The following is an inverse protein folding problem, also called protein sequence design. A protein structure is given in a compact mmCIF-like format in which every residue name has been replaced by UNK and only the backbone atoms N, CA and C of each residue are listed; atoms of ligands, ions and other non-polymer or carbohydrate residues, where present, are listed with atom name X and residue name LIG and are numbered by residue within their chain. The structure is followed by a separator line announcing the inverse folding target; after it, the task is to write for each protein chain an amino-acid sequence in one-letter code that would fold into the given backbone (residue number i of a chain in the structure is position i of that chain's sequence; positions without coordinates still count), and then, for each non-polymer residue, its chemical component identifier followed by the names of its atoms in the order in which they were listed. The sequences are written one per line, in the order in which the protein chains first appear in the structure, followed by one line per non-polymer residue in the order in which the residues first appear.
data_IF_397180786155
#
_entry.id   IF_397180786155
#
_cell.length_a   1.000
_cell.length_b   1.000
_cell.length_c   1.000
_cell.angle_alpha   90.00
_cell.angle_beta   90.00
_cell.angle_gamma   90.00
#
_symmetry.space_group_name_H-M   'P 1'
#
loop_
_entity.id
_entity.type
_entity.pdbx_description
1 polymer ?
#
# COMPACT_ATOMS: atom_id res chain seq x y z
N UNK A 1 -64.76 10.60 -20.22
CA UNK A 1 -64.23 10.81 -19.01
C UNK A 1 -63.47 9.38 -19.09
N UNK A 2 -62.25 8.56 -18.77
CA UNK A 2 -61.14 10.19 -18.77
C UNK A 2 -59.77 8.81 -18.39
N UNK A 3 -58.69 8.91 -19.57
CA UNK A 3 -57.61 8.00 -19.47
C UNK A 3 -56.56 8.38 -18.80
N UNK A 4 -55.73 7.25 -17.87
CA UNK A 4 -55.20 7.11 -16.89
C UNK A 4 -53.79 6.84 -17.73
N UNK A 5 -53.25 8.01 -17.50
CA UNK A 5 -51.90 8.33 -17.78
C UNK A 5 -50.87 7.93 -17.13
N UNK A 6 -50.18 6.80 -17.75
CA UNK A 6 -48.46 6.52 -17.28
C UNK A 6 -47.20 7.46 -16.52
N UNK A 7 -47.37 7.40 -15.17
CA UNK A 7 -46.38 7.68 -13.98
C UNK A 7 -44.90 7.44 -14.52
N UNK A 8 -44.56 7.91 -15.54
CA UNK A 8 -42.73 7.81 -16.18
C UNK A 8 -42.36 7.88 -14.95
N UNK A 9 -41.39 7.19 -14.27
CA UNK A 9 -40.12 6.89 -13.21
C UNK A 9 -39.55 8.06 -13.89
N UNK A 10 -39.13 9.76 -13.28
CA UNK A 10 -37.84 10.24 -13.56
C UNK A 10 -36.87 9.34 -13.11
N UNK A 11 -36.21 8.89 -14.11
CA UNK A 11 -34.36 8.49 -13.38
C UNK A 11 -33.83 9.70 -12.80
N UNK A 12 -33.80 10.09 -11.51
CA UNK A 12 -32.68 10.81 -11.10
C UNK A 12 -31.46 10.76 -11.50
N UNK A 13 -30.72 11.15 -12.59
CA UNK A 13 -29.55 10.95 -13.08
C UNK A 13 -28.76 12.35 -12.09
N UNK A 14 -28.27 11.87 -10.85
CA UNK A 14 -27.23 12.71 -10.22
C UNK A 14 -25.95 12.58 -10.83
N UNK A 15 -26.02 14.34 -10.69
CA UNK A 15 -24.71 15.05 -11.24
C UNK A 15 -23.36 14.23 -10.95
N UNK A 16 -23.34 13.11 -11.69
CA UNK A 16 -21.48 13.05 -11.20
C UNK A 16 -20.56 13.74 -11.65
N UNK A 17 -20.40 14.19 -11.31
CA UNK A 17 -19.23 15.14 -11.34
C UNK A 17 -17.86 14.83 -12.17
N UNK A 18 -17.84 15.29 -13.18
CA UNK A 18 -16.63 14.66 -14.40
C UNK A 18 -14.98 15.21 -13.68
N UNK A 19 -14.45 14.02 -13.90
CA UNK A 19 -12.88 14.16 -13.20
C UNK A 19 -11.97 13.83 -14.68
N UNK A 20 -11.00 14.83 -14.38
CA UNK A 20 -9.81 15.23 -15.09
C UNK A 20 -9.24 13.83 -15.16
N UNK A 21 -9.27 12.57 -15.44
CA UNK A 21 -8.58 11.34 -15.34
C UNK A 21 -7.47 11.80 -16.45
N UNK A 22 -6.47 11.06 -15.94
CA UNK A 22 -5.03 11.29 -16.83
C UNK A 22 -5.19 9.54 -17.52
N UNK A 23 -5.56 9.39 -18.30
CA UNK A 23 -5.62 7.79 -18.90
C UNK A 23 -3.97 7.57 -19.48
N UNK A 24 -3.72 6.55 -18.81
CA UNK A 24 -2.38 5.93 -19.22
C UNK A 24 -2.33 4.91 -20.17
N UNK A 25 -3.15 3.82 -19.97
CA UNK A 25 -2.90 2.85 -21.03
C UNK A 25 -5.11 2.33 -21.30
N UNK A 26 -5.32 1.96 -22.30
CA UNK A 26 -6.24 1.08 -22.45
C UNK A 26 -5.78 -0.66 -22.59
N UNK A 27 -6.57 -1.42 -21.71
CA UNK A 27 -6.34 -2.45 -21.64
C UNK A 27 -7.90 -3.33 -21.64
N UNK A 28 -7.50 -4.32 -22.77
CA UNK A 28 -8.83 -5.47 -22.92
C UNK A 28 -8.86 -6.68 -21.90
N UNK A 29 -9.81 -7.14 -21.21
CA UNK A 29 -9.21 -8.59 -20.33
C UNK A 29 -11.05 -9.08 -19.96
N UNK A 30 -11.03 -10.46 -21.02
CA UNK A 30 -12.29 -11.43 -20.45
C UNK A 30 -13.26 -10.81 -21.35
N UNK A 31 -13.23 -9.71 -22.90
CA UNK A 31 -13.77 -8.93 -23.54
C UNK A 31 -14.44 -7.54 -22.97
N UNK A 32 -13.74 -7.60 -21.91
CA UNK A 32 -13.98 -5.92 -21.23
C UNK A 32 -12.99 -5.07 -21.85
N UNK A 33 -13.49 -3.96 -21.49
CA UNK A 33 -12.47 -2.89 -21.72
C UNK A 33 -12.28 -1.93 -20.49
N UNK A 34 -10.94 -1.62 -20.02
CA UNK A 34 -10.62 -1.43 -19.21
C UNK A 34 -9.96 -0.14 -19.15
N UNK A 35 -9.51 1.22 -18.44
CA UNK A 35 -8.37 2.17 -18.71
C UNK A 35 -7.82 1.96 -17.43
N UNK A 36 -6.55 2.40 -17.50
CA UNK A 36 -5.31 2.20 -16.67
C UNK A 36 -5.08 4.16 -16.15
N UNK A 37 -6.07 4.58 -15.29
CA UNK A 37 -5.82 5.62 -15.03
C UNK A 37 -4.78 5.93 -13.61
N UNK A 38 -4.39 7.70 -13.79
CA UNK A 38 -3.87 8.24 -12.49
C UNK A 38 -4.73 8.49 -11.50
N UNK A 39 -4.44 7.76 -10.11
CA UNK A 39 -5.12 8.11 -9.24
C UNK A 39 -4.17 9.62 -8.49
N UNK A 40 -4.92 10.55 -7.88
CA UNK A 40 -4.59 11.76 -6.93
C UNK A 40 -5.48 11.49 -6.03
N UNK A 41 -4.80 10.76 -5.09
CA UNK A 41 -6.16 10.90 -3.91
C UNK A 41 -5.83 12.27 -3.17
N UNK A 42 -7.48 13.17 -3.12
CA UNK A 42 -7.26 14.06 -2.06
C UNK A 42 -6.58 14.46 -1.07
N UNK A 43 -5.92 15.03 -0.27
CA UNK A 43 -5.11 14.97 0.81
C UNK A 43 -5.95 15.20 1.81
N UNK A 44 -7.32 15.15 2.04
CA UNK A 44 -8.20 15.01 3.25
C UNK A 44 -8.60 13.46 3.26
N UNK A 45 -8.43 13.20 2.09
CA UNK A 45 -8.70 11.43 2.39
C UNK A 45 -7.76 10.37 2.73
N UNK A 46 -6.67 10.96 3.21
CA UNK A 46 -5.20 10.02 2.81
C UNK A 46 -5.85 9.59 4.88
N UNK A 47 -6.13 8.52 4.62
CA UNK A 47 -6.62 7.84 6.16
C UNK A 47 -5.10 7.12 6.72
N UNK A 48 -4.67 7.36 7.84
CA UNK A 48 -3.52 7.01 8.04
C UNK A 48 -3.65 5.94 9.76
N UNK A 49 -3.30 4.89 9.40
CA UNK A 49 -3.84 3.60 10.69
C UNK A 49 -2.45 3.88 11.42
N UNK A 50 -3.05 3.71 12.85
CA UNK A 50 -1.91 3.52 13.83
C UNK A 50 -1.54 2.49 14.30
N UNK A 51 -0.95 1.49 14.78
CA UNK A 51 -0.75 -0.17 14.79
C UNK A 51 -1.22 0.48 16.74
N UNK A 52 -1.78 -0.82 17.00
CA UNK A 52 -3.07 -0.95 18.54
C UNK A 52 -1.99 -2.12 19.35
N UNK A 53 -1.74 -1.83 20.47
CA UNK A 53 -1.33 -3.32 21.56
C UNK A 53 -2.14 -4.07 20.97
N UNK A 54 -1.83 -5.25 20.36
CA UNK A 54 -2.11 -6.51 19.87
C UNK A 54 -2.00 -6.91 18.52
N UNK A 55 -1.33 -5.81 17.78
CA UNK A 55 -1.76 -5.75 16.66
C UNK A 55 -0.03 -6.83 15.54
N UNK A 56 -0.33 -7.53 14.54
CA UNK A 56 0.90 -7.69 13.88
C UNK A 56 1.63 -6.94 13.25
N UNK A 57 2.80 -6.75 13.31
CA UNK A 57 3.49 -5.47 12.85
C UNK A 57 4.86 -6.01 12.18
N UNK A 58 5.80 -4.89 11.00
CA UNK A 58 6.92 -5.36 10.84
C UNK A 58 7.94 -3.99 11.32
N UNK A 59 8.66 -4.10 11.80
CA UNK A 59 9.52 -3.49 12.84
C UNK A 59 10.95 -3.53 12.53
N UNK A 60 11.40 -2.27 12.60
CA UNK A 60 13.09 -1.87 11.76
C UNK A 60 13.44 -2.12 13.04
N UNK A 61 14.78 -3.41 13.14
CA UNK A 61 15.15 -3.60 14.07
C UNK A 61 16.59 -2.77 14.47
N UNK A 62 16.83 -2.04 14.99
CA UNK A 62 18.13 -1.33 14.71
C UNK A 62 19.61 -1.64 14.70
N UNK A 63 19.53 -2.88 15.77
CA UNK A 63 20.79 -3.78 15.73
C UNK A 63 21.65 -4.78 14.22
N UNK A 64 19.93 -4.69 13.32
CA UNK A 64 20.84 -5.56 12.37
C UNK A 64 20.27 -4.75 11.33
N UNK A 65 19.74 -3.42 11.10
CA UNK A 65 19.38 -2.44 10.52
C UNK A 65 18.27 -3.40 9.03
N UNK A 66 17.30 -3.90 9.95
CA UNK A 66 16.47 -4.92 8.82
C UNK A 66 14.81 -4.96 9.61
N UNK A 67 13.76 -4.83 8.60
CA UNK A 67 12.57 -5.27 9.27
C UNK A 67 12.03 -6.69 9.44
N UNK A 68 11.86 -7.01 10.68
CA UNK A 68 11.01 -8.18 11.28
C UNK A 68 9.36 -8.17 11.52
N UNK A 69 9.03 -9.32 11.68
CA UNK A 69 7.89 -9.25 11.88
C UNK A 69 7.50 -9.47 13.82
N UNK A 70 6.77 -8.50 14.32
CA UNK A 70 6.56 -8.67 15.82
C UNK A 70 5.03 -7.94 16.31
N UNK A 71 5.24 -8.01 17.96
CA UNK A 71 3.30 -7.86 17.77
C UNK A 71 3.70 -6.60 18.37
N UNK A 72 2.74 -5.65 18.93
CA UNK A 72 2.73 -4.68 19.50
C UNK A 72 2.27 -5.41 20.76
N UNK A 73 3.24 -4.64 21.89
CA UNK A 73 2.69 -4.66 23.20
C UNK A 73 2.02 -3.83 24.23
N UNK A 74 2.81 -2.53 23.24
CA UNK A 74 2.23 -0.71 24.09
C UNK A 74 2.69 0.23 23.32
N UNK A 75 1.92 1.34 23.51
CA UNK A 75 2.25 2.47 22.80
C UNK A 75 1.98 3.74 23.90
N UNK A 76 2.93 4.08 23.74
CA UNK A 76 3.66 5.87 24.28
C UNK A 76 3.18 6.97 23.53
N UNK A 77 1.53 7.25 23.48
CA UNK A 77 1.41 8.63 22.91
C UNK A 77 2.34 9.69 23.23
N UNK A 78 2.73 9.91 24.42
CA UNK A 78 3.90 11.55 24.78
C UNK A 78 4.99 10.58 24.27
N UNK A 79 5.52 10.04 24.17
CA UNK A 79 6.87 9.65 23.23
C UNK A 79 7.56 9.13 21.96
N UNK A 80 5.43 8.80 21.73
CA UNK A 80 5.77 8.12 20.18
C UNK A 80 6.77 7.15 20.29
N UNK A 81 6.45 6.01 21.46
CA UNK A 81 7.46 4.99 20.99
C UNK A 81 6.30 3.71 21.26
N UNK A 82 6.65 2.86 20.45
CA UNK A 82 5.76 1.23 20.90
C UNK A 82 7.27 0.74 21.60
N UNK A 83 6.21 -0.11 22.15
CA UNK A 83 6.88 -1.97 22.69
C UNK A 83 6.60 -2.78 22.11
N UNK A 84 7.52 -3.63 21.58
CA UNK A 84 7.40 -4.68 21.17
C UNK A 84 7.71 -6.09 21.30
N UNK A 85 7.01 -7.17 21.38
CA UNK A 85 7.45 -8.72 21.31
C UNK A 85 7.39 -9.34 19.64
N UNK A 86 9.35 -10.05 19.33
CA UNK A 86 9.47 -10.15 18.03
C UNK A 86 9.01 -11.48 18.11
N UNK A 87 8.59 -11.74 17.12
CA UNK A 87 8.16 -13.28 16.38
C UNK A 87 9.14 -15.02 17.15
N UNK A 88 10.37 -13.96 16.92
CA UNK A 88 11.48 -15.19 17.05
C UNK A 88 11.84 -15.28 18.79
N UNK A 89 11.07 -14.62 19.46
CA UNK A 89 11.34 -13.77 21.30
C UNK A 89 12.64 -13.36 21.44
N UNK A 90 13.42 -12.71 20.34
CA UNK A 90 14.85 -11.86 20.94
C UNK A 90 14.53 -10.98 21.57
N UNK A 91 14.93 -10.68 22.61
CA UNK A 91 14.98 -9.87 24.30
C UNK A 91 15.40 -8.43 23.38
N UNK A 92 16.29 -7.88 22.14
CA UNK A 92 16.73 -7.13 22.42
C UNK A 92 16.04 -5.90 21.56
N UNK A 93 16.36 -4.63 21.30
CA UNK A 93 15.75 -3.64 20.32
C UNK A 93 13.93 -3.30 20.31
N UNK A 94 13.49 -3.74 21.42
CA UNK A 94 12.00 -3.96 21.55
C UNK A 94 11.43 -2.27 21.44
N UNK A 95 12.22 -1.61 21.83
CA UNK A 95 11.27 -0.22 22.34
C UNK A 95 11.62 0.61 20.48
N UNK A 96 10.74 1.22 19.97
CA UNK A 96 10.51 1.38 18.54
C UNK A 96 9.50 2.95 18.30
N UNK A 97 10.51 3.37 17.56
CA UNK A 97 10.00 4.64 16.71
C UNK A 97 8.94 4.75 15.82
N UNK A 98 7.45 5.46 16.63
CA UNK A 98 6.37 5.52 14.78
C UNK A 98 6.67 5.23 13.59
N UNK A 99 7.89 6.16 13.28
CA UNK A 99 8.01 6.01 11.90
C UNK A 99 9.19 4.97 11.29
N UNK A 100 9.02 3.63 12.37
CA UNK A 100 9.70 2.74 12.44
C UNK A 100 9.76 1.57 12.38
N UNK A 101 7.72 1.35 11.98
CA UNK A 101 6.91 0.54 12.67
C UNK A 101 5.82 0.84 11.40
N UNK A 102 5.32 -0.76 11.08
CA UNK A 102 4.40 -0.59 10.13
C UNK A 102 3.07 -1.49 10.18
N UNK A 103 2.13 -1.12 9.94
CA UNK A 103 1.02 -2.53 10.27
C UNK A 103 1.50 -3.28 9.11
N UNK A 104 1.35 -5.19 9.24
CA UNK A 104 1.00 -6.08 8.53
C UNK A 104 -0.15 -6.60 7.85
N UNK A 105 -0.60 -5.23 7.05
CA UNK A 105 -1.19 -5.19 6.27
C UNK A 105 -1.57 -4.72 5.05
N UNK A 106 -2.04 -4.84 4.25
CA UNK A 106 -1.98 -4.21 2.82
C UNK A 106 -2.28 -3.08 2.55
N UNK A 107 -2.29 -1.91 2.37
CA UNK A 107 -2.95 -0.79 2.96
C UNK A 107 -4.17 -0.12 1.56
N UNK A 108 -4.95 0.41 2.62
CA UNK A 108 -6.80 0.40 1.29
C UNK A 108 -6.30 1.77 0.36
N UNK A 109 -6.99 1.83 -0.78
CA UNK A 109 -6.75 2.94 -1.24
C UNK A 109 -7.05 4.46 -0.92
N UNK A 110 -7.45 4.66 -0.05
CA UNK A 110 -7.59 5.50 1.05
C UNK A 110 -6.79 5.53 1.93
N UNK A 111 -5.60 5.01 1.92
CA UNK A 111 -3.98 4.82 3.30
C UNK A 111 -3.15 4.92 2.18
N UNK A 112 -3.21 5.51 0.74
CA UNK A 112 -2.32 5.67 0.09
C UNK A 112 -2.33 6.89 -0.73
N UNK A 113 -0.92 7.51 -0.52
CA UNK A 113 -0.76 8.78 -0.99
C UNK A 113 0.60 8.66 -1.68
N UNK A 114 0.70 9.68 -2.73
CA UNK A 114 2.08 10.03 -2.84
C UNK A 114 3.01 11.04 -2.34
N UNK A 115 4.14 10.53 -1.97
CA UNK A 115 5.07 11.31 -1.45
C UNK A 115 4.95 10.30 0.20
N UNK A 116 4.13 9.39 0.47
CA UNK A 116 4.30 8.68 1.85
C UNK A 116 5.61 7.37 1.41
N UNK A 117 5.51 7.54 2.92
CA UNK A 117 6.87 5.75 2.93
C UNK A 117 6.09 4.51 3.11
N UNK A 118 6.10 3.87 2.67
CA UNK A 118 5.67 2.31 2.51
C UNK A 118 7.31 1.55 2.40
N UNK A 119 6.60 0.09 2.78
CA UNK A 119 7.58 -1.30 2.90
C UNK A 119 6.90 -2.07 1.84
N UNK A 120 8.09 -1.98 0.92
CA UNK A 120 8.38 -3.04 -0.12
C UNK A 120 8.86 -4.17 0.22
N UNK A 121 7.92 -5.83 -0.30
CA UNK A 121 8.80 -6.69 -0.34
C UNK A 121 9.81 -6.89 -1.11
N UNK A 122 11.21 -7.43 -0.91
CA UNK A 122 12.74 -6.82 -1.79
C UNK A 122 12.33 -8.77 -2.51
N UNK A 123 11.68 -9.67 -2.05
CA UNK A 123 11.88 -11.35 -2.28
C UNK A 123 12.60 -11.66 -1.02
N UNK A 124 13.02 -13.22 -1.15
CA UNK A 124 13.04 -14.08 -0.10
C UNK A 124 14.59 -14.23 -0.41
N UNK A 125 15.34 -14.52 0.21
CA UNK A 125 16.66 -15.12 0.56
C UNK A 125 16.57 -16.52 0.94
N UNK A 126 16.89 -17.34 0.37
CA UNK A 126 17.17 -18.94 0.87
C UNK A 126 18.28 -18.90 2.08
N UNK A 127 18.52 -18.94 3.12
CA UNK A 127 19.10 -19.34 3.68
C UNK A 127 19.89 -20.80 3.09
N UNK A 128 21.58 -20.65 2.88
CA UNK A 128 22.06 -21.78 2.01
C UNK A 128 22.26 -23.08 2.62
N UNK A 129 22.36 -24.10 2.30
CA UNK A 129 21.95 -25.47 2.81
C UNK A 129 22.04 -25.91 4.20
N UNK A 130 22.12 -25.39 5.13
CA UNK A 130 21.88 -25.76 6.50
C UNK A 130 21.82 -24.09 7.01
N UNK A 131 21.21 -23.40 7.01
CA UNK A 131 21.03 -21.97 7.66
C UNK A 131 19.12 -21.66 7.41
N UNK A 132 18.07 -22.40 8.59
CA UNK A 132 16.95 -21.85 8.28
C UNK A 132 16.18 -20.66 8.39
N UNK A 133 17.24 -19.71 8.19
CA UNK A 133 17.22 -18.34 8.28
C UNK A 133 16.98 -17.87 6.80
N UNK A 134 16.26 -18.07 6.14
CA UNK A 134 15.68 -17.62 4.84
C UNK A 134 14.23 -16.62 4.90
N UNK A 135 14.04 -15.74 4.91
CA UNK A 135 13.23 -14.88 5.00
C UNK A 135 12.79 -13.60 4.36
N UNK A 136 11.29 -13.61 4.36
CA UNK A 136 11.09 -12.23 3.47
C UNK A 136 11.40 -10.92 3.92
N UNK A 137 12.64 -9.87 3.07
CA UNK A 137 12.96 -8.84 3.36
C UNK A 137 12.46 -7.76 3.09
N UNK A 138 12.21 -6.87 3.62
CA UNK A 138 11.66 -5.61 3.36
C UNK A 138 12.20 -4.11 3.26
N UNK A 139 11.98 -3.78 2.78
CA UNK A 139 12.67 -2.31 2.11
C UNK A 139 11.35 -1.17 2.36
N UNK A 140 12.38 0.15 2.52
CA UNK A 140 11.55 1.82 2.81
C UNK A 140 11.48 2.28 1.53
N UNK A 141 10.71 2.19 0.69
CA UNK A 141 10.43 3.66 -0.45
C UNK A 141 9.36 4.70 0.04
N UNK A 142 9.52 5.44 -1.02
CA UNK A 142 8.18 6.39 -1.23
C UNK A 142 7.53 6.42 -2.35
N UNK A 143 6.17 6.14 -2.72
CA UNK A 143 5.08 6.53 -3.39
C UNK A 143 5.47 7.75 -3.89
N UNK A 144 5.45 7.54 -5.31
CA UNK A 144 5.71 8.23 -6.55
C UNK A 144 4.76 8.64 -7.36
N UNK A 145 3.72 7.37 -7.54
CA UNK A 145 2.54 7.41 -8.56
C UNK A 145 1.64 6.45 -7.97
N UNK A 146 0.58 6.45 -8.27
CA UNK A 146 -0.59 5.74 -7.87
C UNK A 146 -1.24 5.64 -9.65
N UNK A 147 -1.79 4.76 -10.14
CA UNK A 147 -2.67 3.79 -10.80
C UNK A 147 -4.31 2.94 -10.76
N UNK A 148 -5.14 3.71 -11.14
CA UNK A 148 -5.74 2.35 -11.02
C UNK A 148 -6.61 1.65 -11.91
N UNK A 149 -7.14 0.59 -12.31
CA UNK A 149 -7.35 -0.15 -13.48
C UNK A 149 -9.11 -0.08 -13.48
N UNK A 150 -9.55 0.66 -13.79
CA UNK A 150 -11.50 0.98 -13.93
C UNK A 150 -11.58 0.32 -15.70
N UNK A 151 -13.07 -0.22 -15.64
CA UNK A 151 -13.45 -0.41 -16.36
C UNK A 151 -14.03 0.94 -17.47
N UNK A 152 -13.77 0.72 -18.82
CA UNK A 152 -13.78 2.05 -20.08
C UNK A 152 -14.92 2.68 -19.74
N UNK A 153 -16.38 2.08 -19.04
CA UNK A 153 -17.30 3.04 -18.93
C UNK A 153 -18.11 3.59 -17.47
N UNK A 154 -16.20 3.38 -16.98
CA UNK A 154 -16.58 4.33 -15.78
C UNK A 154 -15.36 4.85 -16.46
N UNK A 155 -14.70 5.51 -16.98
CA UNK A 155 -13.97 6.88 -17.30
C UNK A 155 -14.56 8.20 -17.12
N UNK A 156 -14.08 9.15 -16.21
CA UNK A 156 -15.03 10.38 -16.36
C UNK A 156 -16.01 10.54 -14.66
N UNK A 157 -15.94 8.86 -14.36
CA UNK A 157 -16.79 8.71 -12.92
C UNK A 157 -16.32 8.88 -12.36
N UNK A 158 -16.76 9.91 -10.91
CA UNK A 158 -16.01 9.77 -9.44
C UNK A 158 -16.38 7.87 -9.08
N UNK A 159 -15.19 6.95 -9.14
CA UNK A 159 -15.26 5.70 -8.59
C UNK A 159 -15.85 5.27 -7.53
N UNK A 160 -16.34 4.37 -6.95
CA UNK A 160 -16.23 3.94 -5.61
C UNK A 160 -15.60 2.65 -5.68
N UNK A 161 -15.10 2.77 -4.50
CA UNK A 161 -13.68 1.53 -4.45
C UNK A 161 -14.52 0.29 -4.99
N UNK A 162 -15.67 -0.52 -5.15
CA UNK A 162 -16.01 -1.49 -5.72
C UNK A 162 -15.96 -1.68 -7.21
N UNK A 163 -15.37 -0.56 -7.73
CA UNK A 163 -15.48 -0.65 -9.39
C UNK A 163 -13.72 -1.01 -9.64
N UNK A 164 -13.22 -0.59 -8.75
CA UNK A 164 -11.62 -0.63 -9.00
C UNK A 164 -11.03 -1.99 -9.29
N UNK A 165 -10.82 -2.45 -10.41
CA UNK A 165 -10.06 -3.44 -10.55
C UNK A 165 -9.05 -3.89 -9.99
N UNK A 166 -8.00 -3.26 -9.72
CA UNK A 166 -6.35 -3.39 -9.80
C UNK A 166 -6.03 -1.92 -9.20
N UNK A 167 -5.22 -1.79 -8.10
CA UNK A 167 -4.29 -0.57 -7.86
C UNK A 167 -3.03 -0.91 -8.18
N UNK A 168 -2.25 0.21 -8.49
CA UNK A 168 -0.78 0.36 -9.02
C UNK A 168 0.14 1.01 -8.46
N UNK A 169 0.82 0.92 -7.85
CA UNK A 169 1.72 2.02 -7.22
C UNK A 169 2.88 1.76 -7.36
N UNK A 170 3.61 3.11 -7.64
CA UNK A 170 5.10 3.31 -8.00
C UNK A 170 5.63 3.81 -6.81
N UNK A 171 6.89 3.64 -7.09
CA UNK A 171 7.73 4.01 -5.96
C UNK A 171 9.17 4.38 -6.05
N UNK A 172 9.76 4.73 -5.36
CA UNK A 172 11.36 4.82 -5.02
C UNK A 172 11.95 4.28 -3.56
N UNK A 173 13.33 3.70 -4.19
CA UNK A 173 13.59 3.43 -2.57
C UNK A 173 14.20 4.75 -1.89
N UNK A 174 14.44 5.00 -0.72
CA UNK A 174 14.62 5.96 0.70
C UNK A 174 16.43 5.78 0.67
N UNK A 175 16.46 4.73 0.64
CA UNK A 175 18.23 4.35 0.39
C UNK A 175 18.51 4.35 -0.94
N UNK A 176 19.24 5.35 -1.58
CA UNK A 176 20.81 4.63 -2.41
C UNK A 176 20.95 3.26 -2.08
N UNK A 177 20.83 2.70 -2.75
CA UNK A 177 21.61 1.41 -2.52
C UNK A 177 23.19 1.35 -2.77
N UNK A 178 23.86 2.18 -2.11
CA UNK A 178 25.01 2.39 -2.60
C UNK A 178 25.91 1.64 -1.69
N UNK A 179 25.22 0.15 -1.49
CA UNK A 179 26.49 -0.71 -0.40
C UNK A 179 27.99 -1.18 -1.45
N UNK A 180 28.93 -0.78 -1.12
CA UNK A 180 29.75 -0.74 -1.91
C UNK A 180 30.49 -2.58 -0.92
N UNK A 181 30.31 -3.56 -1.44
CA UNK A 181 30.67 -4.47 -0.93
C UNK A 181 32.50 -4.92 -1.91
N UNK A 182 33.43 -4.24 -1.66
CA UNK A 182 34.58 -3.75 -2.69
C UNK A 182 34.53 -3.40 -3.83
N UNK A 183 34.67 -3.83 -5.27
CA UNK A 183 34.39 -3.33 -6.00
C UNK A 183 33.29 -3.43 -7.04
N UNK A 184 32.05 -4.37 -6.00
CA UNK A 184 30.56 -4.73 -6.80
C UNK A 184 29.57 -3.42 -6.18
N UNK A 185 29.11 -2.93 -7.33
CA UNK A 185 28.18 -1.71 -7.22
C UNK A 185 26.72 -2.39 -7.52
N UNK A 186 25.58 -1.94 -7.03
CA UNK A 186 24.13 -2.96 -7.62
C UNK A 186 23.24 -2.13 -7.70
N UNK A 187 22.54 -1.61 -8.59
CA UNK A 187 21.57 -0.76 -8.82
C UNK A 187 20.60 -1.31 -9.11
N UNK A 188 19.34 -0.87 -7.57
CA UNK A 188 18.49 -1.80 -7.78
C UNK A 188 16.84 -0.57 -8.80
N UNK A 189 16.83 -1.65 -9.51
CA UNK A 189 15.51 -0.73 -10.61
C UNK A 189 14.29 -1.29 -9.73
N UNK A 190 13.04 -0.73 -8.74
CA UNK A 190 12.38 -0.89 -8.40
C UNK A 190 11.27 -1.18 -9.80
N UNK A 191 10.81 -2.59 -10.71
CA UNK A 191 10.24 -3.01 -10.73
C UNK A 191 9.13 -2.76 -10.48
N UNK A 192 7.62 -2.19 -11.01
CA UNK A 192 6.79 -1.74 -10.49
C UNK A 192 6.06 -2.93 -9.71
N UNK A 193 5.85 -2.95 -8.53
CA UNK A 193 5.01 -4.05 -7.97
C UNK A 193 3.39 -3.86 -8.07
N UNK A 194 2.89 -4.58 -8.71
CA UNK A 194 1.32 -4.39 -8.72
C UNK A 194 0.40 -5.17 -7.58
N UNK A 195 0.35 -3.85 -7.00
CA UNK A 195 -0.52 -4.33 -5.77
C UNK A 195 -1.81 -4.63 -6.14
N UNK A 196 -2.37 -5.65 -6.20
CA UNK A 196 -3.62 -6.19 -6.73
C UNK A 196 -4.30 -6.27 -5.36
N UNK A 197 -4.58 -4.80 -4.59
CA UNK A 197 -5.39 -4.49 -3.52
C UNK A 197 -6.91 -4.98 -4.02
N UNK A 198 -7.27 -6.45 -3.27
CA UNK A 198 -8.84 -6.78 -3.74
C UNK A 198 -9.60 -5.39 -3.07
N UNK A 199 -10.97 -5.23 -3.82
CA UNK A 199 -11.84 -4.31 -3.31
C UNK A 199 -12.57 -4.48 -2.31
N UNK A 200 -12.18 -5.86 -1.51
CA UNK A 200 -13.10 -5.87 0.00
C UNK A 200 -12.13 -7.34 0.92
N UNK A 201 -10.75 -7.03 0.58
CA UNK A 201 -10.16 -8.52 1.24
C UNK A 201 -8.47 -8.51 1.75
N UNK A 202 -8.91 -8.79 2.91
CA UNK A 202 -7.06 -8.64 3.55
C UNK A 202 -6.84 -9.73 2.57
N UNK A 203 -4.95 -9.59 2.37
CA UNK A 203 -4.01 -10.23 1.80
C UNK A 203 -2.78 -9.20 1.67
N UNK A 204 -1.72 -9.82 1.79
CA UNK A 204 -0.27 -9.01 1.77
C UNK A 204 0.07 -8.68 0.51
N UNK A 205 0.75 -7.25 0.91
CA UNK A 205 1.43 -6.21 -0.26
C UNK A 205 1.54 -5.25 0.17
N UNK A 206 2.45 -4.64 1.00
CA UNK A 206 2.47 -3.01 1.16
C UNK A 206 2.48 -2.52 1.97
N UNK A 207 3.27 -2.42 3.11
CA UNK A 207 3.07 -1.73 4.74
C UNK A 207 2.89 -0.26 4.50
N UNK A 208 2.10 0.42 5.42
CA UNK A 208 1.68 1.80 5.14
C UNK A 208 2.90 2.39 6.37
N UNK A 209 3.40 3.14 6.12
CA UNK A 209 4.07 4.09 7.49
C UNK A 209 3.73 5.42 7.25
N UNK A 210 3.94 6.27 9.09
CA UNK A 210 3.39 7.35 8.97
C UNK A 210 4.64 8.24 8.66
N UNK A 211 4.25 8.97 7.56
CA UNK A 211 5.27 10.22 7.03
C UNK A 211 4.81 11.61 8.39
N UNK A 212 6.18 12.46 9.11
CA UNK A 212 5.92 13.68 9.76
C UNK A 212 5.07 14.79 9.24
#
# INVERSE_FOLDING_TARGET
MGNPTSKGKKEEVEDRKQTNDVVLKKIKKDGVNYVEVVYEPHKDMVRRLQPEPGDHVLTFHEPTCCYYFSTVDSFDQATMLYEVTWDDQDPTGRTIKDNKIALDQTPMLCELGVNEPVLFPQGSYNGGDNIEGGGERYHEGIITKISILKKEKFLNLEVSDSEIEEVFVAGRHLSEPKMKFGDFSWEWKMTMSVLKVPPTTFGTGVLTKRAR
#
